data_IF_967446431867
#
_entry.id   IF_967446431867
#
_cell.length_a   1.000
_cell.length_b   1.000
_cell.length_c   1.000
_cell.angle_alpha   90.00
_cell.angle_beta   90.00
_cell.angle_gamma   90.00
#
_symmetry.space_group_name_H-M   'P 1'
#
loop_
_entity.id
_entity.type
_entity.pdbx_description
1 polymer ?
#
# COMPACT_ATOMS: atom_id res chain seq x y z
N UNK A 1 -0.49 19.07 -14.24
CA UNK A 1 -1.31 19.95 -13.93
C UNK A 1 -1.69 21.73 -13.65
N UNK A 2 -2.11 22.25 -13.80
CA UNK A 2 -2.47 23.43 -13.64
C UNK A 2 -3.27 22.91 -12.42
N UNK A 3 -3.32 23.62 -10.73
CA UNK A 3 -4.01 24.28 -9.76
C UNK A 3 -4.35 25.24 -9.33
N UNK A 4 -5.57 24.87 -8.71
CA UNK A 4 -6.36 26.44 -8.16
C UNK A 4 -6.16 26.68 -6.84
N UNK A 5 -5.52 27.53 -6.17
CA UNK A 5 -5.51 27.66 -5.13
C UNK A 5 -6.44 28.57 -4.60
N UNK A 6 -7.03 28.37 -3.49
CA UNK A 6 -8.03 29.82 -2.34
C UNK A 6 -7.55 29.60 -0.80
N UNK A 7 -6.70 30.68 -1.35
CA UNK A 7 -6.33 31.12 0.32
C UNK A 7 -7.37 32.26 0.87
N UNK A 8 -7.57 31.56 2.03
CA UNK A 8 -8.31 31.96 3.44
C UNK A 8 -7.83 32.71 4.44
N UNK A 9 -8.18 33.67 4.24
CA UNK A 9 -7.57 34.91 5.94
C UNK A 9 -8.51 34.75 6.67
N UNK A 10 -8.76 34.04 8.33
CA UNK A 10 -9.37 34.33 8.86
C UNK A 10 -9.08 34.00 10.44
N UNK A 11 -9.29 34.71 11.46
CA UNK A 11 -9.30 34.32 12.60
C UNK A 11 -9.26 33.17 13.51
N UNK A 12 -10.19 32.23 12.60
CA UNK A 12 -10.13 30.86 12.95
C UNK A 12 -9.53 29.79 11.31
N UNK A 13 -8.29 29.74 11.43
CA UNK A 13 -7.88 28.33 10.35
C UNK A 13 -8.64 27.80 10.49
N UNK A 14 -8.66 26.72 12.03
CA UNK A 14 -8.49 25.58 11.96
C UNK A 14 -10.51 24.99 11.23
N UNK A 15 -11.34 25.97 11.73
CA UNK A 15 -12.55 25.95 10.81
C UNK A 15 -12.74 25.88 9.02
N UNK A 16 -11.75 26.99 8.76
CA UNK A 16 -11.13 26.91 6.72
C UNK A 16 -10.67 25.68 6.67
N UNK A 17 -9.88 25.18 7.79
CA UNK A 17 -9.05 23.85 6.88
C UNK A 17 -10.75 22.64 7.11
N UNK A 18 -10.98 22.32 7.60
CA UNK A 18 -12.39 21.63 7.71
C UNK A 18 -13.66 21.97 6.47
N UNK A 19 -13.76 23.49 6.11
CA UNK A 19 -14.09 23.95 5.18
C UNK A 19 -14.23 23.47 3.93
N UNK A 20 -12.78 23.73 3.81
CA UNK A 20 -12.34 24.00 2.39
C UNK A 20 -12.04 22.41 2.20
N UNK A 21 -11.71 21.46 3.02
CA UNK A 21 -12.16 20.13 2.96
C UNK A 21 -13.41 19.07 2.10
N UNK A 22 -14.55 19.77 3.29
CA UNK A 22 -16.07 19.78 2.67
C UNK A 22 -16.25 20.43 1.48
N UNK A 23 -15.87 20.83 1.37
CA UNK A 23 -15.52 21.21 -0.40
C UNK A 23 -14.81 21.34 -1.75
N UNK A 24 -14.12 19.71 -1.28
CA UNK A 24 -13.30 19.73 -2.39
C UNK A 24 -11.94 20.02 -2.21
N UNK A 25 -11.51 20.36 -1.80
CA UNK A 25 -9.93 20.81 -1.35
C UNK A 25 -9.38 19.23 -1.58
N UNK A 26 -8.59 18.98 -2.79
CA UNK A 26 -7.73 17.80 -2.33
C UNK A 26 -6.43 18.00 -1.49
N UNK A 27 -6.31 19.06 -0.94
CA UNK A 27 -5.30 19.23 0.22
C UNK A 27 -5.40 20.51 0.93
N UNK A 28 -5.21 20.84 2.09
CA UNK A 28 -4.87 21.81 2.68
C UNK A 28 -3.95 22.01 3.38
N UNK A 29 -2.83 23.76 3.06
CA UNK A 29 -2.00 24.26 4.27
C UNK A 29 -1.89 25.04 4.82
N UNK A 30 -1.42 25.73 5.37
CA UNK A 30 -1.35 26.85 6.49
C UNK A 30 0.27 27.61 6.19
N UNK A 31 -0.26 28.98 5.68
CA UNK A 31 1.06 29.77 5.64
C UNK A 31 0.93 30.94 6.66
N UNK A 32 2.35 31.73 6.68
CA UNK A 32 2.26 33.05 7.15
C UNK A 32 2.18 34.19 6.60
N UNK A 33 0.88 35.04 6.54
CA UNK A 33 0.79 36.09 6.26
C UNK A 33 1.77 37.03 5.70
N UNK A 34 2.91 37.47 5.70
CA UNK A 34 3.85 38.53 5.36
C UNK A 34 4.78 37.74 4.81
N UNK A 35 5.20 36.53 4.86
CA UNK A 35 6.34 35.85 3.89
C UNK A 35 7.39 36.34 4.67
N UNK A 36 7.95 36.06 6.29
CA UNK A 36 8.77 36.62 6.89
C UNK A 36 9.12 35.16 7.42
N UNK A 37 10.80 34.37 7.34
CA UNK A 37 11.01 33.66 8.10
C UNK A 37 11.35 33.51 9.84
N UNK A 38 10.78 33.23 10.41
CA UNK A 38 11.01 33.17 12.03
C UNK A 38 12.16 32.67 12.33
N UNK A 39 13.35 33.09 12.58
CA UNK A 39 14.36 32.70 13.30
C UNK A 39 14.15 32.78 14.97
N UNK A 40 14.37 31.80 15.54
CA UNK A 40 13.68 30.90 16.56
C UNK A 40 14.17 31.52 17.67
N UNK A 41 12.68 32.03 18.66
CA UNK A 41 13.31 32.67 19.47
C UNK A 41 13.37 31.61 21.13
N UNK A 42 13.84 32.59 21.82
CA UNK A 42 14.55 32.30 23.40
C UNK A 42 13.84 31.15 23.88
N UNK A 43 14.54 30.41 24.80
CA UNK A 43 13.16 29.17 25.52
C UNK A 43 12.58 29.55 26.22
N UNK A 44 11.46 29.34 26.03
CA UNK A 44 10.34 29.98 26.36
C UNK A 44 9.32 31.23 26.24
N UNK A 45 9.23 31.47 25.09
CA UNK A 45 8.56 32.69 24.36
C UNK A 45 7.88 31.50 23.19
N UNK A 46 6.66 31.51 23.53
CA UNK A 46 5.56 31.25 22.18
C UNK A 46 4.96 32.17 21.63
N UNK A 47 5.76 32.41 20.13
CA UNK A 47 5.10 33.57 19.49
C UNK A 47 4.17 32.98 18.47
N UNK A 48 2.92 32.79 18.87
CA UNK A 48 1.46 32.43 17.83
C UNK A 48 1.87 33.24 16.71
N UNK A 49 1.75 33.01 14.97
CA UNK A 49 1.70 33.85 14.09
C UNK A 49 0.53 34.98 14.23
N UNK A 50 0.64 36.07 14.53
CA UNK A 50 -0.06 36.88 14.27
C UNK A 50 -1.44 37.16 13.05
N UNK A 51 -1.45 36.47 12.32
CA UNK A 51 -2.37 36.02 11.04
C UNK A 51 -1.78 34.64 9.89
N UNK A 52 -2.64 33.45 10.47
CA UNK A 52 -1.75 32.51 9.41
C UNK A 52 -3.23 32.81 8.57
N UNK A 53 -3.08 32.05 7.25
CA UNK A 53 -3.29 31.87 5.95
C UNK A 53 -3.52 30.60 5.61
N UNK A 54 -4.75 30.07 5.77
CA UNK A 54 -4.87 28.60 5.66
C UNK A 54 -5.37 28.83 3.41
N UNK A 55 -4.43 27.86 2.87
CA UNK A 55 -4.43 27.35 1.68
C UNK A 55 -5.37 26.04 1.56
N UNK A 56 -6.21 26.16 0.08
CA UNK A 56 -7.11 24.77 -0.11
C UNK A 56 -6.52 24.92 -1.54
N UNK A 57 -6.64 23.95 -1.95
CA UNK A 57 -5.81 23.25 -3.70
C UNK A 57 -6.72 22.84 -4.04
N UNK A 58 -7.01 23.12 -5.28
CA UNK A 58 -8.26 22.38 -6.64
C UNK A 58 -8.05 22.15 -7.31
N UNK A 59 -8.88 21.46 -8.24
CA UNK A 59 -8.31 20.98 -9.76
C UNK A 59 -8.73 22.63 -10.76
N UNK A 60 -8.01 22.46 -11.60
CA UNK A 60 -8.32 23.77 -12.57
C UNK A 60 -9.91 23.95 -13.22
N UNK A 61 -10.40 22.93 -12.61
CA UNK A 61 -11.42 23.35 -13.28
C UNK A 61 -12.77 23.40 -12.29
N UNK A 62 -12.69 23.64 -11.13
CA UNK A 62 -13.79 23.69 -10.24
C UNK A 62 -13.87 25.35 -10.01
N UNK A 63 -15.04 25.74 -9.93
CA UNK A 63 -15.65 27.23 -9.80
C UNK A 63 -15.34 27.69 -8.16
N UNK A 64 -14.50 28.46 -7.79
CA UNK A 64 -14.26 28.61 -6.16
C UNK A 64 -15.83 28.90 -5.67
N UNK A 65 -16.36 30.14 -6.66
CA UNK A 65 -17.47 31.02 -6.38
C UNK A 65 -18.56 30.53 -5.01
N UNK A 66 -18.93 29.08 -5.46
CA UNK A 66 -19.44 28.28 -4.23
C UNK A 66 -18.74 27.95 -2.62
N UNK A 67 -17.35 27.51 -3.04
CA UNK A 67 -16.76 27.31 -1.84
C UNK A 67 -16.29 28.87 -1.44
N UNK A 68 -16.29 29.70 -2.07
CA UNK A 68 -16.00 31.00 -0.69
C UNK A 68 -17.36 31.39 -0.60
N UNK A 69 -18.54 31.08 -0.82
CA UNK A 69 -19.66 31.84 -0.73
C UNK A 69 -20.43 30.69 0.89
N UNK A 70 -19.78 29.52 0.85
CA UNK A 70 -19.68 28.35 2.02
C UNK A 70 -18.74 28.89 2.83
N UNK A 71 -17.68 29.74 2.72
CA UNK A 71 -16.59 30.01 3.63
C UNK A 71 -17.64 30.91 4.13
N UNK A 72 -17.60 32.19 3.28
CA UNK A 72 -18.41 33.12 3.97
C UNK A 72 -19.70 33.07 5.04
N UNK A 73 -20.42 32.30 5.10
CA UNK A 73 -21.80 32.28 5.53
C UNK A 73 -21.42 31.15 6.97
N UNK A 74 -20.36 29.77 6.79
CA UNK A 74 -19.78 29.02 7.66
C UNK A 74 -19.23 29.59 8.78
N UNK A 75 -17.53 30.38 8.31
CA UNK A 75 -16.96 30.92 9.14
C UNK A 75 -17.53 31.76 10.02
N UNK A 76 -16.87 31.78 11.35
CA UNK A 76 -17.03 32.38 12.79
C UNK A 76 -17.19 34.26 12.13
N UNK A 77 -15.92 34.47 11.19
CA UNK A 77 -15.75 35.68 11.18
C UNK A 77 -15.67 35.60 9.19
N UNK A 78 -16.84 35.08 8.66
CA UNK A 78 -16.79 35.12 7.65
C UNK A 78 -17.16 36.74 6.61
N UNK A 79 -17.63 36.99 6.98
CA UNK A 79 -17.53 38.69 6.88
C UNK A 79 -16.31 39.45 6.90
N UNK A 80 -15.84 39.23 7.58
CA UNK A 80 -14.21 39.96 7.96
C UNK A 80 -13.64 38.90 7.41
N UNK A 81 -13.51 37.94 6.79
CA UNK A 81 -12.42 36.70 6.15
C UNK A 81 -12.19 37.67 4.65
N UNK A 82 -10.93 37.31 4.57
CA UNK A 82 -10.31 37.82 2.97
C UNK A 82 -9.97 36.28 2.28
N UNK A 83 -10.25 36.36 1.14
CA UNK A 83 -10.23 35.26 -0.26
C UNK A 83 -9.89 36.42 -1.40
N UNK A 84 -8.74 35.07 -1.40
CA UNK A 84 -7.87 34.78 -2.66
C UNK A 84 -7.61 33.82 -3.53
N UNK A 85 -8.10 33.64 -4.49
CA UNK A 85 -7.95 32.97 -5.55
C UNK A 85 -6.52 32.99 -6.66
N UNK A 86 -5.76 31.78 -7.14
CA UNK A 86 -4.82 31.84 -8.02
C UNK A 86 -4.67 30.80 -8.71
N UNK A 87 -5.05 30.89 -10.15
CA UNK A 87 -4.76 29.83 -11.02
C UNK A 87 -2.93 29.14 -11.17
N UNK A 88 -2.41 28.36 -10.53
CA UNK A 88 -0.99 27.96 -10.29
C UNK A 88 -0.69 27.47 -11.61
N UNK A 89 -0.60 27.74 -12.81
CA UNK A 89 0.02 27.08 -13.92
C UNK A 89 1.37 26.30 -12.78
N UNK A 90 1.61 24.65 -13.78
CA UNK A 90 2.40 23.76 -13.50
C UNK A 90 4.06 24.31 -13.39
N UNK A 91 4.49 25.83 -12.99
CA UNK A 91 5.27 26.29 -13.28
C UNK A 91 7.04 25.40 -12.94
N UNK A 92 7.88 25.43 -13.00
CA UNK A 92 9.59 24.80 -13.35
C UNK A 92 10.01 25.69 -11.62
N UNK A 93 9.04 26.20 -10.16
CA UNK A 93 9.96 26.46 -9.54
C UNK A 93 10.63 25.19 -8.66
N UNK A 94 10.27 23.66 -8.80
CA UNK A 94 10.74 22.57 -8.31
C UNK A 94 12.19 22.88 -9.26
N UNK A 95 12.45 22.78 -10.50
CA UNK A 95 13.94 22.98 -11.15
C UNK A 95 15.16 23.77 -10.69
N UNK A 96 14.56 24.59 -10.51
CA UNK A 96 15.74 26.19 -10.27
C UNK A 96 16.22 25.67 -8.79
N UNK A 97 15.39 24.89 -7.67
CA UNK A 97 16.26 25.03 -6.19
C UNK A 97 16.87 23.72 -6.58
N UNK A 98 16.64 22.61 -7.28
CA UNK A 98 17.21 21.07 -7.76
C UNK A 98 18.73 21.90 -7.78
N UNK A 99 19.14 22.59 -9.12
CA UNK A 99 20.43 22.55 -9.31
C UNK A 99 21.63 22.70 -8.42
N UNK A 100 20.54 23.35 -7.51
CA UNK A 100 21.54 23.85 -5.92
C UNK A 100 21.48 22.08 -5.56
N UNK A 101 21.31 21.31 -5.18
CA UNK A 101 20.67 20.28 -4.55
C UNK A 101 22.53 19.38 -4.95
N UNK A 102 23.54 19.61 -3.01
CA UNK A 102 24.37 18.70 -3.08
C UNK A 102 24.24 16.81 -2.93
N UNK A 103 25.09 16.29 -3.35
CA UNK A 103 24.98 14.83 -3.30
C UNK A 103 24.99 14.97 -1.53
N UNK A 104 23.61 13.79 -1.69
CA UNK A 104 23.60 13.03 -0.18
C UNK A 104 23.44 11.84 0.50
N UNK A 105 24.24 12.01 1.27
CA UNK A 105 24.93 10.64 1.91
C UNK A 105 23.86 9.61 3.15
N UNK A 106 23.52 8.43 3.00
CA UNK A 106 22.77 8.16 3.66
C UNK A 106 23.18 6.34 4.09
N UNK A 107 23.53 6.42 5.34
CA UNK A 107 24.18 5.63 6.48
C UNK A 107 25.87 5.54 5.98
N UNK A 108 26.70 4.71 5.34
CA UNK A 108 27.96 4.31 5.70
C UNK A 108 28.64 4.69 3.89
N UNK A 109 27.99 4.40 2.57
CA UNK A 109 28.47 4.17 1.88
C UNK A 109 27.23 4.45 0.25
N UNK A 110 26.05 4.81 0.69
CA UNK A 110 24.47 4.99 0.03
C UNK A 110 24.99 6.67 -0.59
N UNK A 111 24.89 6.46 -2.01
CA UNK A 111 24.09 8.07 -1.93
C UNK A 111 23.71 8.57 -2.98
N UNK A 112 22.98 9.44 -2.98
CA UNK A 112 21.74 10.12 -3.98
C UNK A 112 22.23 11.22 -4.40
N UNK A 113 22.19 11.09 -5.76
CA UNK A 113 23.42 12.09 -6.75
C UNK A 113 22.58 12.84 -7.64
N UNK A 114 22.44 14.08 -8.03
CA UNK A 114 22.30 14.74 -9.53
C UNK A 114 23.41 14.15 -10.42
N UNK A 115 22.72 13.56 -11.29
CA UNK A 115 23.59 13.21 -12.93
C UNK A 115 24.92 13.94 -12.43
N UNK A 116 24.63 15.16 -13.10
CA UNK A 116 25.91 16.44 -13.32
C UNK A 116 27.19 16.10 -12.02
N UNK A 117 26.65 15.77 -10.65
CA UNK A 117 27.71 15.96 -9.74
C UNK A 117 28.08 14.40 -8.98
N UNK A 118 27.92 13.47 -9.72
CA UNK A 118 28.58 12.04 -9.68
C UNK A 118 29.81 12.22 -9.21
N UNK A 119 30.63 12.85 -10.24
CA UNK A 119 31.61 13.58 -9.72
C UNK A 119 32.11 14.01 -8.02
N UNK A 120 31.96 14.77 -8.16
CA UNK A 120 31.95 15.13 -6.63
C UNK A 120 31.97 14.53 -5.10
N UNK A 121 31.64 12.63 -5.39
CA UNK A 121 31.63 12.02 -4.80
C UNK A 121 32.76 11.44 -4.74
N UNK A 122 33.96 11.74 -3.76
CA UNK A 122 35.37 10.95 -3.83
C UNK A 122 35.63 9.73 -3.03
N UNK A 123 34.53 9.49 -2.03
CA UNK A 123 34.57 8.31 -1.48
C UNK A 123 34.82 6.98 -2.06
N UNK A 124 35.77 6.18 -2.28
CA UNK A 124 36.43 5.08 -2.95
C UNK A 124 35.24 3.76 -2.86
N UNK A 125 34.45 3.61 -2.36
CA UNK A 125 33.07 2.71 -1.91
C UNK A 125 32.17 3.01 -2.30
N UNK A 126 31.95 4.24 -2.24
CA UNK A 126 30.29 4.62 -2.37
C UNK A 126 29.67 4.17 -3.52
N UNK A 127 28.27 3.75 -3.00
CA UNK A 127 27.36 3.41 -3.88
C UNK A 127 26.45 4.75 -4.37
N UNK A 128 26.58 4.74 -5.64
CA UNK A 128 25.95 5.96 -5.95
C UNK A 128 24.22 5.87 -7.11
N UNK A 129 23.43 6.60 -6.55
CA UNK A 129 21.76 6.17 -7.23
C UNK A 129 21.54 7.85 -7.43
N UNK A 130 21.93 7.84 -8.99
CA UNK A 130 21.89 8.77 -10.03
C UNK A 130 20.12 9.06 -9.81
N UNK A 131 20.37 10.30 -9.07
CA UNK A 131 18.26 10.41 -9.91
C UNK A 131 18.79 12.55 -9.52
N UNK A 132 18.09 12.88 -11.03
CA UNK A 132 17.65 14.24 -11.13
C UNK A 132 16.75 14.71 -9.86
N UNK A 133 16.85 15.46 -9.58
CA UNK A 133 15.41 15.93 -8.85
C UNK A 133 14.01 16.60 -9.43
N UNK A 134 13.26 16.48 -9.49
CA UNK A 134 12.56 17.33 -10.04
C UNK A 134 11.17 17.05 -10.92
N UNK A 135 11.53 15.35 -11.47
CA UNK A 135 10.48 14.74 -12.40
C UNK A 135 9.94 13.92 -11.45
N UNK A 136 9.53 13.79 -10.42
CA UNK A 136 9.22 12.61 -9.20
C UNK A 136 9.41 12.65 -7.60
N UNK A 137 8.57 11.91 -6.94
CA UNK A 137 8.65 12.38 -5.20
C UNK A 137 9.34 11.51 -4.89
N UNK A 138 10.21 11.80 -3.93
CA UNK A 138 11.32 10.79 -3.59
C UNK A 138 12.27 11.00 -4.17
N UNK A 139 13.43 12.22 -3.92
CA UNK A 139 14.68 13.13 -4.27
C UNK A 139 15.59 12.41 -3.42
N UNK A 140 15.09 12.07 -2.17
CA UNK A 140 16.24 11.93 -0.76
C UNK A 140 15.90 13.11 0.00
N UNK A 141 15.56 13.98 -0.33
CA UNK A 141 15.59 15.55 0.48
C UNK A 141 14.45 15.21 1.62
N UNK A 142 13.15 14.94 1.33
CA UNK A 142 12.36 14.39 2.03
C UNK A 142 12.54 13.59 3.33
N UNK A 143 12.03 14.14 4.70
CA UNK A 143 12.62 13.27 5.58
C UNK A 143 12.31 11.96 5.62
N UNK A 144 11.04 11.55 4.91
CA UNK A 144 10.35 10.11 5.64
C UNK A 144 11.26 9.17 3.87
N UNK A 145 11.87 10.14 3.11
CA UNK A 145 12.92 9.20 2.20
C UNK A 145 14.22 9.11 2.66
N UNK A 146 15.09 10.03 3.01
CA UNK A 146 16.03 10.08 4.44
C UNK A 146 15.65 8.78 4.85
N UNK A 147 14.82 8.61 5.92
CA UNK A 147 14.77 7.98 7.13
C UNK A 147 14.79 6.30 6.10
N UNK A 148 14.01 6.31 5.02
CA UNK A 148 13.61 5.16 4.86
C UNK A 148 15.20 4.24 3.77
N UNK A 149 16.09 5.37 3.01
CA UNK A 149 17.16 5.11 2.47
C UNK A 149 18.05 5.00 3.09
N UNK A 150 18.12 5.99 4.96
CA UNK A 150 19.13 5.12 5.69
C UNK A 150 18.78 3.84 6.64
N UNK A 151 18.03 3.17 6.34
CA UNK A 151 17.27 2.15 6.52
C UNK A 151 17.92 1.01 5.89
N UNK A 152 17.78 1.47 4.81
CA UNK A 152 17.71 -0.22 3.46
C UNK A 152 19.54 -0.10 3.91
N UNK A 153 20.16 0.98 4.08
CA UNK A 153 21.53 1.19 3.93
C UNK A 153 22.13 0.34 5.41
N UNK A 154 21.09 0.13 6.21
CA UNK A 154 22.06 -0.96 7.26
C UNK A 154 21.08 -2.50 7.07
N UNK A 155 20.32 -2.71 6.36
CA UNK A 155 19.85 -3.78 5.79
C UNK A 155 21.21 -4.82 5.65
N UNK A 156 21.12 -5.96 5.63
CA UNK A 156 21.68 -7.04 4.45
C UNK A 156 20.95 -7.10 3.18
N UNK A 157 20.79 -6.59 2.42
CA UNK A 157 20.43 -7.08 1.05
C UNK A 157 20.84 -8.20 0.47
N UNK A 158 21.65 -8.77 0.56
CA UNK A 158 22.54 -9.58 -0.73
C UNK A 158 21.30 -10.84 -1.02
N UNK A 159 21.68 -11.02 -2.48
CA UNK A 159 20.53 -12.08 -2.83
C UNK A 159 19.18 -11.79 -2.32
N UNK A 160 18.41 -10.91 -1.71
CA UNK A 160 17.27 -10.38 -1.32
C UNK A 160 15.97 -9.82 -2.37
N UNK A 161 14.87 -10.12 -2.45
CA UNK A 161 13.64 -10.12 -3.10
C UNK A 161 12.97 -8.68 -2.34
N UNK A 162 12.84 -7.56 -2.85
CA UNK A 162 12.12 -6.48 -2.41
C UNK A 162 10.84 -5.84 -2.93
N UNK A 163 10.35 -5.74 -1.87
CA UNK A 163 8.69 -4.97 -2.39
C UNK A 163 8.60 -3.40 -2.01
N UNK A 164 8.83 -2.62 -2.89
CA UNK A 164 8.51 -1.64 -3.11
C UNK A 164 7.05 -1.03 -3.48
N UNK A 165 5.90 -0.78 -2.54
CA UNK A 165 4.32 -0.26 -2.25
C UNK A 165 4.55 1.31 -2.00
N UNK A 166 4.10 2.00 -3.65
CA UNK A 166 4.22 3.23 -3.11
C UNK A 166 5.63 3.71 -4.33
N UNK A 167 6.19 3.09 -5.16
CA UNK A 167 7.39 3.60 -5.38
C UNK A 167 7.46 4.99 -5.79
N UNK A 168 6.78 5.59 -6.24
CA UNK A 168 6.72 7.14 -6.70
C UNK A 168 7.97 7.08 -7.89
N UNK A 169 9.39 7.90 -7.63
CA UNK A 169 10.44 7.90 -8.69
C UNK A 169 11.39 6.04 -8.74
N UNK A 170 10.97 5.75 -7.64
CA UNK A 170 12.02 3.86 -7.20
C UNK A 170 12.82 4.34 -7.04
N UNK A 171 13.03 5.41 -5.88
CA UNK A 171 14.48 5.73 -5.32
C UNK A 171 14.93 4.90 -4.37
N UNK A 172 13.69 4.17 -3.33
CA UNK A 172 13.61 3.02 -2.32
C UNK A 172 14.11 1.13 -2.71
N UNK A 173 13.42 1.37 -4.12
CA UNK A 173 13.34 0.10 -4.94
C UNK A 173 15.45 -0.28 -5.57
N UNK A 174 15.66 1.08 -6.20
CA UNK A 174 16.98 1.27 -6.81
C UNK A 174 17.86 1.09 -5.91
N UNK A 175 17.96 1.95 -4.56
CA UNK A 175 18.88 2.07 -3.74
C UNK A 175 18.94 0.68 -2.95
N UNK A 176 18.10 -0.37 -2.89
CA UNK A 176 18.09 -1.74 -2.32
C UNK A 176 19.05 -2.36 -3.89
N UNK A 177 18.68 -2.29 -4.80
CA UNK A 177 19.10 -3.08 -5.82
C UNK A 177 21.07 -2.28 -5.97
N UNK A 178 20.93 -1.81 -5.48
CA UNK A 178 22.46 -1.03 -5.59
C UNK A 178 23.31 -1.75 -4.65
N UNK A 179 22.64 -1.03 -3.45
CA UNK A 179 23.08 -2.00 -2.24
C UNK A 179 23.33 -3.47 -2.10
N UNK A 180 22.78 -4.60 -3.37
CA UNK A 180 22.89 -6.08 -3.40
C UNK A 180 21.54 -6.55 -3.31
N UNK A 181 20.15 -6.28 -3.37
CA UNK A 181 19.36 -7.28 -3.53
C UNK A 181 19.09 -7.63 -5.41
N UNK A 182 18.61 -9.15 -5.16
CA UNK A 182 18.79 -9.75 -6.27
C UNK A 182 17.84 -8.82 -7.51
N UNK A 183 16.02 -8.51 -7.05
CA UNK A 183 15.26 -7.94 -7.24
C UNK A 183 14.30 -7.24 -6.87
N UNK A 184 13.28 -6.22 -7.17
CA UNK A 184 12.65 -5.34 -6.37
C UNK A 184 11.54 -5.28 -7.53
N UNK A 185 10.04 -5.17 -6.68
CA UNK A 185 8.81 -5.35 -7.30
C UNK A 185 8.43 -4.37 -6.89
N UNK A 186 8.09 -3.20 -8.10
CA UNK A 186 7.31 -1.63 -7.53
C UNK A 186 5.97 -1.77 -7.63
N UNK A 187 5.47 -1.00 -6.65
CA UNK A 187 4.14 -1.05 -6.63
C UNK A 187 3.51 0.16 -7.09
N UNK A 188 2.64 1.22 -7.91
CA UNK A 188 2.34 2.42 -7.76
C UNK A 188 0.88 2.66 -8.29
N UNK A 189 -0.17 3.38 -7.96
CA UNK A 189 -1.09 3.77 -8.21
C UNK A 189 -1.13 4.52 -9.28
N UNK A 190 -0.49 5.28 -9.23
CA UNK A 190 0.03 6.36 -10.93
C UNK A 190 0.85 5.07 -11.88
N UNK A 191 0.31 5.24 -12.95
CA UNK A 191 1.21 5.18 -13.90
C UNK A 191 2.40 5.61 -14.53
N UNK A 192 2.13 7.22 -14.36
CA UNK A 192 3.64 7.85 -14.34
C UNK A 192 4.27 7.74 -13.18
N UNK A 193 4.12 7.18 -12.42
CA UNK A 193 5.37 6.92 -11.23
C UNK A 193 6.55 5.66 -11.47
N UNK A 194 5.38 4.64 -12.17
CA UNK A 194 5.94 3.16 -12.68
C UNK A 194 6.89 3.40 -13.94
N UNK A 195 6.76 4.75 -14.76
CA UNK A 195 7.20 5.20 -15.76
C UNK A 195 8.27 5.28 -15.30
N UNK A 196 8.38 6.59 -14.29
CA UNK A 196 10.00 7.26 -13.67
C UNK A 196 10.81 6.11 -13.40
N UNK A 197 10.02 5.55 -12.48
CA UNK A 197 10.69 4.30 -11.69
C UNK A 197 11.46 3.33 -12.80
N UNK A 198 10.94 3.08 -14.03
CA UNK A 198 11.46 2.42 -15.39
C UNK A 198 12.88 3.24 -15.56
N UNK A 199 12.44 4.74 -15.80
CA UNK A 199 13.69 5.03 -16.29
C UNK A 199 15.08 5.23 -15.34
N UNK A 200 14.57 5.49 -14.41
CA UNK A 200 15.50 5.65 -13.15
C UNK A 200 16.11 4.68 -12.87
N UNK A 201 15.70 3.31 -12.92
CA UNK A 201 16.15 2.09 -12.89
C UNK A 201 17.36 1.84 -13.58
N UNK A 202 16.78 2.62 -14.88
CA UNK A 202 17.78 2.53 -16.28
C UNK A 202 19.00 3.34 -16.40
N UNK A 203 18.68 4.29 -15.44
CA UNK A 203 19.83 5.28 -15.27
C UNK A 203 21.43 4.84 -14.80
N UNK A 204 20.35 3.96 -13.93
CA UNK A 204 21.41 3.63 -12.46
C UNK A 204 21.65 2.04 -12.75
N UNK A 205 21.05 1.43 -13.91
CA UNK A 205 21.85 0.38 -14.74
C UNK A 205 20.95 -0.94 -13.98
N UNK A 206 19.88 -1.00 -13.63
CA UNK A 206 19.36 -1.92 -12.75
C UNK A 206 18.10 -2.30 -12.98
N UNK A 207 17.58 -2.16 -14.36
CA UNK A 207 16.42 -2.34 -15.43
C UNK A 207 15.97 -3.26 -15.39
N UNK A 208 16.45 -4.39 -15.70
CA UNK A 208 16.95 -5.80 -15.57
C UNK A 208 16.04 -6.73 -14.44
N UNK A 209 15.90 -5.61 -13.22
CA UNK A 209 16.39 -6.30 -12.08
C UNK A 209 14.83 -5.79 -11.34
N UNK A 210 14.42 -4.55 -11.92
CA UNK A 210 12.71 -4.24 -11.68
C UNK A 210 11.86 -4.66 -12.64
N UNK A 211 10.35 -5.01 -11.36
CA UNK A 211 9.16 -4.89 -11.86
C UNK A 211 8.20 -4.39 -11.61
N UNK A 212 7.87 -3.57 -12.57
CA UNK A 212 6.84 -2.53 -12.02
C UNK A 212 5.33 -2.47 -12.34
N UNK A 213 4.67 -2.73 -11.38
CA UNK A 213 3.00 -3.19 -11.46
C UNK A 213 1.91 -2.07 -11.10
N UNK A 214 0.63 -2.34 -11.38
CA UNK A 214 -0.45 -1.53 -10.54
C UNK A 214 -1.02 -2.37 -9.72
N UNK A 215 -1.43 -2.08 -9.00
CA UNK A 215 -2.34 -2.81 -7.61
C UNK A 215 -3.28 -3.58 -8.00
N UNK A 216 -3.79 -3.34 -9.09
CA UNK A 216 -5.23 -4.65 -9.78
C UNK A 216 -3.91 -5.80 -10.44
N UNK A 217 -2.59 -5.65 -10.86
CA UNK A 217 -1.73 -7.04 -11.43
C UNK A 217 -1.23 -7.37 -10.12
N UNK A 218 -1.07 -6.72 -8.61
CA UNK A 218 -0.49 -7.41 -8.08
C UNK A 218 -1.17 -8.48 -7.33
N UNK A 219 0.03 -9.25 -6.90
CA UNK A 219 0.13 -10.54 -6.57
C UNK A 219 0.61 -10.69 -5.31
N UNK A 220 0.27 -10.56 -4.30
CA UNK A 220 0.97 -10.85 -2.64
C UNK A 220 2.32 -11.94 -3.12
N UNK A 221 3.57 -12.16 -2.80
CA UNK A 221 3.99 -12.76 -2.60
C UNK A 221 5.13 -12.71 -1.22
N UNK A 222 5.74 -13.55 -0.95
CA UNK A 222 7.00 -13.78 0.20
C UNK A 222 8.65 -12.91 -0.48
N UNK A 223 8.16 -11.52 -0.32
CA UNK A 223 9.22 -10.65 -0.03
C UNK A 223 10.33 -10.91 1.72
N UNK A 224 11.88 -10.53 0.83
CA UNK A 224 12.38 -10.97 2.11
C UNK A 224 12.28 -8.91 2.78
N UNK A 225 12.05 -8.37 2.23
CA UNK A 225 12.13 -6.82 2.21
C UNK A 225 10.91 -6.22 1.77
N UNK A 226 10.40 -5.45 2.29
CA UNK A 226 8.87 -4.83 2.29
C UNK A 226 9.32 -3.29 2.54
N UNK A 227 9.15 -2.22 1.98
CA UNK A 227 9.49 -0.74 2.19
C UNK A 227 8.21 -0.09 1.76
N UNK A 228 7.31 1.09 1.91
CA UNK A 228 5.93 1.33 1.98
C UNK A 228 6.33 2.58 2.60
N UNK A 229 6.97 4.25 1.90
CA UNK A 229 6.56 5.60 1.98
C UNK A 229 5.63 5.89 1.43
N UNK A 230 4.47 5.69 2.17
CA UNK A 230 3.06 6.25 1.80
C UNK A 230 2.32 6.82 3.11
N UNK A 231 1.11 7.50 2.45
CA UNK A 231 0.63 7.86 3.70
C UNK A 231 -0.41 7.08 5.01
N UNK A 232 -0.23 7.55 6.40
CA UNK A 232 -0.96 6.66 6.93
C UNK A 232 -2.20 5.95 6.79
N UNK A 233 -3.07 7.02 6.09
CA UNK A 233 -4.36 6.66 5.92
C UNK A 233 -4.63 4.96 4.89
N UNK A 234 -3.74 5.36 3.84
CA UNK A 234 -3.39 3.97 2.95
C UNK A 234 -2.26 3.25 3.71
N UNK A 235 -1.43 3.26 4.25
CA UNK A 235 -0.71 2.51 5.41
C UNK A 235 -1.65 1.39 6.66
N UNK A 236 -2.68 1.91 7.28
CA UNK A 236 -4.08 1.38 7.66
C UNK A 236 -4.45 0.32 6.89
N UNK A 237 -4.43 0.78 5.83
CA UNK A 237 -5.97 0.02 4.68
C UNK A 237 -5.12 -1.58 4.07
N UNK A 238 -3.63 -1.18 3.72
CA UNK A 238 -2.95 -1.99 3.47
C UNK A 238 -2.51 -2.61 4.36
N UNK A 239 -2.26 -2.55 5.25
CA UNK A 239 -1.78 -3.76 6.10
C UNK A 239 -1.79 -4.92 5.96
N UNK A 240 -2.65 -5.76 5.67
CA UNK A 240 -3.17 -6.83 6.13
C UNK A 240 -2.57 -7.56 4.14
N UNK A 241 -2.33 -6.60 3.03
CA UNK A 241 -1.91 -6.72 2.33
C UNK A 241 -0.18 -6.69 2.15
N UNK A 242 0.63 -5.84 2.56
CA UNK A 242 1.90 -6.06 2.73
C UNK A 242 1.95 -7.03 3.86
N UNK A 243 1.49 -7.27 5.37
CA UNK A 243 1.43 -8.92 5.84
C UNK A 243 1.45 -9.90 4.73
N UNK A 244 0.73 -9.75 4.11
CA UNK A 244 0.75 -11.24 3.45
C UNK A 244 2.16 -11.06 2.42
N UNK A 245 2.62 -10.22 1.84
CA UNK A 245 3.75 -10.21 0.79
C UNK A 245 4.96 -10.25 1.45
N UNK A 246 5.10 -10.86 2.74
CA UNK A 246 6.53 -10.84 3.28
C UNK A 246 6.68 -12.26 3.71
N UNK A 247 8.29 -12.80 3.92
CA UNK A 247 8.63 -13.96 4.21
C UNK A 247 8.42 -13.77 5.77
N UNK A 248 8.30 -14.71 6.78
CA UNK A 248 9.04 -15.02 8.03
C UNK A 248 10.12 -14.38 7.88
N UNK A 249 10.37 -13.87 9.39
CA UNK A 249 11.61 -13.11 10.01
C UNK A 249 12.14 -12.04 8.65
N UNK A 250 11.28 -11.44 7.53
CA UNK A 250 11.33 -10.60 6.75
C UNK A 250 10.91 -9.10 7.52
N UNK A 251 11.67 -7.91 7.07
CA UNK A 251 11.91 -6.80 7.04
C UNK A 251 10.95 -5.64 6.62
N UNK A 252 10.38 -4.85 7.52
CA UNK A 252 9.43 -4.06 7.05
C UNK A 252 10.13 -2.71 7.57
N UNK A 253 9.90 -1.46 6.45
CA UNK A 253 9.41 -0.41 6.70
C UNK A 253 8.25 0.45 6.35
N UNK A 254 7.99 0.82 7.31
CA UNK A 254 6.88 2.46 7.12
C UNK A 254 7.32 3.37 7.21
N UNK A 255 7.60 4.54 6.18
CA UNK A 255 6.99 5.74 6.16
C UNK A 255 6.27 6.55 5.68
N UNK A 256 6.22 8.24 5.56
CA UNK A 256 5.36 8.81 5.15
C UNK A 256 4.19 9.00 6.10
N UNK A 257 4.38 8.81 7.21
CA UNK A 257 3.29 9.64 8.57
C UNK A 257 3.93 10.33 9.51
N UNK A 258 3.25 11.30 10.13
CA UNK A 258 3.45 11.76 11.16
C UNK A 258 3.53 11.35 12.57
N UNK A 259 4.48 11.77 13.48
CA UNK A 259 4.83 11.46 14.35
C UNK A 259 3.12 10.96 15.44
N UNK A 260 2.43 12.29 15.57
CA UNK A 260 0.73 11.45 15.72
C UNK A 260 0.24 10.11 15.73
N UNK A 261 0.31 9.75 14.00
CA UNK A 261 -0.26 8.91 13.36
C UNK A 261 0.59 7.62 13.66
N UNK A 262 1.98 7.51 14.22
CA UNK A 262 2.70 6.13 15.15
C UNK A 262 2.13 5.37 15.10
N UNK A 263 1.28 5.40 16.53
CA UNK A 263 1.07 4.57 17.56
C UNK A 263 -0.14 3.25 16.88
N UNK A 264 -1.02 4.28 15.97
CA UNK A 264 -1.91 3.89 15.08
C UNK A 264 -1.91 2.90 14.37
N UNK A 265 -0.45 3.66 13.64
CA UNK A 265 0.15 2.27 12.84
C UNK A 265 0.46 0.92 13.21
N UNK A 266 0.89 1.23 14.20
CA UNK A 266 1.86 0.02 14.79
C UNK A 266 0.97 -0.99 15.43
N UNK A 267 -0.37 -0.55 15.98
CA UNK A 267 -1.66 -1.12 16.39
C UNK A 267 -2.11 -1.96 15.17
N UNK A 268 -2.05 -1.19 14.05
CA UNK A 268 -2.50 -1.96 12.82
C UNK A 268 -1.38 -3.08 12.30
N UNK A 269 -0.67 -3.07 12.29
CA UNK A 269 0.58 -4.41 12.06
C UNK A 269 1.20 -5.07 12.92
N UNK A 270 0.71 -4.62 14.23
CA UNK A 270 0.86 -5.45 15.83
C UNK A 270 0.82 -7.25 15.33
N UNK A 271 -0.41 -7.53 14.76
CA UNK A 271 -0.98 -8.51 14.90
C UNK A 271 0.38 -9.50 14.19
N UNK A 272 1.20 -9.19 12.93
CA UNK A 272 2.22 -10.22 12.09
C UNK A 272 3.61 -9.64 12.31
N UNK A 273 3.78 -8.61 13.04
CA UNK A 273 5.12 -7.47 13.11
C UNK A 273 5.52 -7.38 14.48
N UNK A 274 6.59 -7.98 14.86
CA UNK A 274 7.43 -7.20 15.86
C UNK A 274 8.34 -5.57 15.53
N UNK A 275 7.61 -4.71 16.15
CA UNK A 275 8.02 -3.47 15.76
C UNK A 275 9.61 -3.08 16.60
N UNK A 276 10.30 -2.19 15.83
CA UNK A 276 11.18 -1.66 16.28
C UNK A 276 10.91 -0.46 17.29
N UNK A 277 12.30 0.00 17.59
CA UNK A 277 11.90 1.41 17.90
C UNK A 277 11.56 2.27 16.51
N UNK A 278 11.00 3.57 17.37
CA UNK A 278 10.52 4.44 15.38
C UNK A 278 11.46 5.15 15.79
N UNK A 279 11.73 6.13 14.54
CA UNK A 279 12.70 6.75 13.94
C UNK A 279 11.98 8.01 13.42
N UNK A 280 11.70 9.48 14.08
CA UNK A 280 11.57 10.51 13.49
C UNK A 280 12.44 11.80 13.90
N UNK A 281 12.33 12.37 12.00
CA UNK A 281 12.98 13.33 11.86
C UNK A 281 11.88 14.62 11.52
N UNK A 282 12.41 15.66 12.02
CA UNK A 282 10.90 17.08 11.34
C UNK A 282 9.43 16.86 11.53
N UNK A 283 9.26 16.09 12.76
CA UNK A 283 7.62 15.50 12.50
C UNK A 283 7.17 14.23 11.56
N UNK A 284 8.47 13.58 11.42
CA UNK A 284 7.99 12.81 10.08
C UNK A 284 8.62 11.46 11.00
N UNK A 285 7.79 10.31 11.10
CA UNK A 285 8.37 9.10 11.54
C UNK A 285 8.31 8.04 10.40
N UNK A 286 9.55 7.18 10.34
CA UNK A 286 9.40 6.01 9.79
C UNK A 286 9.15 4.62 11.50
N UNK A 287 8.52 3.92 10.65
CA UNK A 287 8.45 2.56 11.77
C UNK A 287 8.85 1.43 11.14
N UNK A 288 10.04 0.71 11.78
CA UNK A 288 10.81 -0.63 10.92
C UNK A 288 9.98 -1.80 11.56
N UNK A 289 10.08 -3.28 11.48
CA UNK A 289 9.77 -4.26 11.97
C UNK A 289 10.04 -5.23 11.56
N UNK A 290 10.14 -6.58 12.36
CA UNK A 290 10.52 -7.97 11.76
C UNK A 290 9.03 -8.82 11.66
N UNK A 291 8.56 -9.38 10.73
CA UNK A 291 7.92 -10.35 10.13
C UNK A 291 7.89 -11.53 11.70
N UNK A 292 6.80 -11.50 11.94
CA UNK A 292 6.68 -12.77 13.09
C UNK A 292 5.67 -13.71 12.67
N UNK A 293 4.46 -13.44 11.70
CA UNK A 293 3.55 -14.26 11.24
C UNK A 293 3.24 -13.71 10.08
N UNK A 294 3.42 -14.27 9.02
CA UNK A 294 2.76 -13.26 7.63
C UNK A 294 1.10 -13.61 7.82
N UNK A 295 0.43 -12.55 6.94
CA UNK A 295 -0.63 -12.85 6.64
C UNK A 295 -1.17 -14.03 6.06
N UNK A 296 -2.56 -14.37 6.28
CA UNK A 296 -2.99 -14.68 4.78
C UNK A 296 -3.51 -13.78 3.87
N UNK A 297 -3.71 -14.07 2.89
CA UNK A 297 -3.60 -13.12 1.64
C UNK A 297 -5.60 -13.10 2.03
N UNK A 298 -5.81 -12.21 1.99
CA UNK A 298 -7.66 -11.62 1.82
C UNK A 298 -8.38 -12.74 2.74
N UNK A 299 -7.62 -13.36 3.87
CA UNK A 299 -8.45 -14.46 4.39
C UNK A 299 -10.04 -13.72 4.88
N UNK A 300 -10.94 -14.55 4.79
CA UNK A 300 -12.39 -14.73 5.41
C UNK A 300 -12.85 -15.78 5.69
N UNK A 301 -13.43 -15.38 7.53
CA UNK A 301 -14.24 -16.61 8.14
C UNK A 301 -15.69 -16.42 7.56
N UNK A 302 -16.23 -17.56 7.58
CA UNK A 302 -17.68 -17.60 7.43
C UNK A 302 -18.36 -18.67 8.74
N UNK A 303 -17.38 -18.45 9.55
CA UNK A 303 -17.92 -19.16 10.99
C UNK A 303 -16.56 -20.36 11.35
N UNK A 304 -17.28 -20.91 12.80
CA UNK A 304 -16.08 -21.94 12.90
C UNK A 304 -15.37 -23.02 12.55
N UNK A 305 -16.12 -23.55 11.19
CA UNK A 305 -15.62 -24.78 10.39
C UNK A 305 -15.49 -24.17 8.77
N UNK A 306 -15.43 -23.03 8.61
CA UNK A 306 -15.41 -22.78 7.32
C UNK A 306 -14.34 -21.36 7.03
N UNK A 307 -13.67 -21.23 6.24
CA UNK A 307 -12.42 -20.24 5.84
C UNK A 307 -12.36 -20.29 4.53
N UNK A 308 -12.22 -18.82 4.05
CA UNK A 308 -11.56 -18.98 2.74
C UNK A 308 -10.22 -17.68 2.36
N UNK A 309 -9.15 -18.10 1.50
CA UNK A 309 -8.28 -17.30 1.59
C UNK A 309 -7.67 -17.23 0.06
N UNK A 310 -6.14 -16.21 -0.19
CA UNK A 310 -5.42 -16.61 -1.35
C UNK A 310 -4.33 -17.54 -0.87
N UNK A 311 -3.28 -17.92 -1.65
CA UNK A 311 -2.63 -18.78 -1.44
C UNK A 311 -2.01 -19.20 -0.16
N UNK A 312 -1.92 -19.99 0.92
CA UNK A 312 -1.23 -19.75 1.95
C UNK A 312 0.20 -20.40 1.59
N UNK A 313 1.62 -19.56 2.56
CA UNK A 313 2.71 -19.74 2.34
C UNK A 313 3.26 -20.99 3.30
N UNK A 314 4.39 -21.33 3.01
CA UNK A 314 4.45 -22.76 3.79
C UNK A 314 4.41 -23.30 5.17
N UNK A 315 4.50 -22.05 6.06
CA UNK A 315 4.63 -21.82 7.35
C UNK A 315 3.51 -21.83 8.05
N UNK A 316 1.82 -21.51 7.17
CA UNK A 316 0.74 -21.77 7.32
C UNK A 316 0.26 -22.97 7.73
N UNK A 317 0.39 -23.70 7.03
CA UNK A 317 -0.05 -25.26 7.43
C UNK A 317 -0.14 -25.74 8.64
N UNK A 318 1.36 -25.78 9.30
CA UNK A 318 1.30 -25.94 10.49
C UNK A 318 0.49 -25.33 11.69
N UNK A 319 0.22 -23.92 11.58
CA UNK A 319 -0.76 -23.58 12.39
C UNK A 319 -1.82 -23.43 11.87
N UNK A 320 -2.35 -23.78 10.39
CA UNK A 320 -4.15 -24.04 10.26
C UNK A 320 -4.02 -25.51 10.58
N UNK A 321 -3.19 -26.26 11.39
CA UNK A 321 -3.31 -27.61 11.87
C UNK A 321 -3.80 -27.40 13.31
N UNK A 322 -2.88 -26.32 13.85
CA UNK A 322 -2.87 -26.03 15.60
C UNK A 322 -4.26 -25.35 15.71
N UNK A 323 -4.86 -24.61 14.84
CA UNK A 323 -6.24 -23.85 14.94
C UNK A 323 -7.29 -24.39 14.72
N UNK A 324 -7.04 -26.50 14.51
CA UNK A 324 -8.22 -26.83 13.86
C UNK A 324 -8.43 -27.17 12.81
N UNK A 325 -7.99 -26.81 11.44
CA UNK A 325 -8.03 -26.88 10.44
C UNK A 325 -8.08 -28.52 10.11
N UNK A 326 -8.84 -29.23 9.34
CA UNK A 326 -8.11 -30.40 9.27
C UNK A 326 -8.36 -30.94 7.50
N UNK A 327 -8.81 -30.06 6.63
CA UNK A 327 -8.72 -29.75 5.17
C UNK A 327 -8.51 -28.80 4.80
N UNK A 328 -7.74 -28.53 3.42
CA UNK A 328 -7.29 -27.67 2.79
C UNK A 328 -7.38 -27.97 1.72
N UNK A 329 -8.41 -26.78 0.32
CA UNK A 329 -8.76 -27.35 -0.62
C UNK A 329 -8.44 -26.01 -1.37
N UNK A 330 -7.27 -26.23 -2.63
CA UNK A 330 -6.99 -25.53 -3.74
C UNK A 330 -7.81 -25.36 -4.53
N UNK A 331 -8.20 -24.27 -5.10
CA UNK A 331 -8.88 -23.40 -6.47
C UNK A 331 -8.15 -23.31 -7.72
N UNK A 332 -6.41 -23.15 -6.86
CA UNK A 332 -5.47 -22.24 -8.16
C UNK A 332 -5.74 -23.49 -9.04
N UNK A 333 -5.38 -22.66 -10.71
CA UNK A 333 -4.56 -23.48 -11.21
C UNK A 333 -2.88 -23.54 -11.56
N UNK A 334 -2.28 -24.16 -11.48
CA UNK A 334 -1.00 -24.23 -11.39
C UNK A 334 -0.25 -23.71 -12.23
N UNK A 335 -0.56 -22.61 -12.96
CA UNK A 335 -0.23 -21.40 -13.62
C UNK A 335 -0.39 -20.43 -12.91
N UNK A 336 -0.94 -20.16 -11.59
CA UNK A 336 -1.14 -19.43 -11.06
C UNK A 336 0.09 -18.85 -10.40
N UNK A 337 0.56 -17.46 -10.52
CA UNK A 337 2.06 -17.02 -10.18
C UNK A 337 2.37 -17.08 -8.70
N UNK A 338 1.95 -17.53 -8.01
CA UNK A 338 1.96 -18.12 -6.40
C UNK A 338 1.78 -19.36 -5.88
N UNK A 339 1.64 -20.45 -7.14
CA UNK A 339 1.44 -21.29 -6.66
C UNK A 339 2.47 -22.24 -6.01
N UNK A 340 2.06 -23.32 -5.44
CA UNK A 340 2.91 -24.33 -4.51
C UNK A 340 2.71 -25.38 -4.93
N UNK A 341 3.54 -26.13 -5.72
CA UNK A 341 3.78 -27.47 -6.19
C UNK A 341 4.09 -28.80 -5.21
N UNK A 342 4.90 -28.48 -4.13
CA UNK A 342 4.44 -28.78 -3.00
C UNK A 342 3.80 -29.26 -2.17
N UNK A 343 2.76 -28.25 -2.35
CA UNK A 343 1.55 -27.63 -1.32
C UNK A 343 0.99 -29.33 -0.53
N UNK A 344 0.63 -30.37 -1.19
CA UNK A 344 0.05 -31.72 -0.91
C UNK A 344 0.84 -32.19 0.15
N UNK A 345 2.01 -31.90 0.05
CA UNK A 345 3.49 -32.94 0.85
C UNK A 345 3.30 -32.01 2.41
N UNK A 346 3.47 -30.29 1.79
CA UNK A 346 3.66 -29.62 3.18
C UNK A 346 2.21 -30.04 3.98
N UNK A 347 0.75 -30.39 3.35
CA UNK A 347 -0.30 -30.32 3.89
C UNK A 347 -0.28 -31.75 4.53
N UNK A 348 0.16 -32.50 4.45
CA UNK A 348 0.25 -34.48 4.50
C UNK A 348 1.23 -33.98 5.69
N UNK A 349 2.29 -33.54 5.54
CA UNK A 349 3.09 -33.29 6.95
C UNK A 349 3.22 -32.32 8.35
N UNK A 350 1.84 -31.60 8.18
CA UNK A 350 1.06 -30.83 8.67
C UNK A 350 0.22 -31.74 9.23
N UNK A 351 -0.26 -32.42 8.91
CA UNK A 351 -1.42 -33.81 9.16
C UNK A 351 -3.00 -33.09 8.73
N UNK A 352 -3.06 -32.59 8.03
CA UNK A 352 -4.31 -31.73 7.16
C UNK A 352 -4.14 -32.93 5.62
N UNK A 353 -5.44 -32.76 5.45
CA UNK A 353 -6.40 -33.46 4.30
C UNK A 353 -6.15 -32.68 3.22
N UNK A 354 -5.80 -32.72 2.07
CA UNK A 354 -5.39 -31.91 0.78
C UNK A 354 -6.20 -32.37 -0.26
N UNK A 355 -6.97 -31.71 -1.33
CA UNK A 355 -7.74 -31.60 -2.17
C UNK A 355 -7.41 -30.81 -3.10
N UNK A 356 -7.53 -30.76 -4.42
CA UNK A 356 -7.22 -29.72 -5.52
C UNK A 356 -7.83 -29.69 -6.87
N UNK A 357 -8.81 -28.86 -6.89
CA UNK A 357 -9.94 -28.98 -8.01
C UNK A 357 -9.42 -27.54 -8.73
N UNK A 358 -8.75 -27.86 -9.98
CA UNK A 358 -7.94 -26.52 -10.78
C UNK A 358 -8.99 -25.78 -11.39
N UNK A 359 -9.68 -24.37 -10.76
CA UNK A 359 -10.36 -23.90 -12.06
C UNK A 359 -9.65 -22.57 -12.75
N UNK A 360 -9.82 -22.78 -14.13
CA UNK A 360 -9.28 -21.67 -14.92
C UNK A 360 -10.48 -20.85 -14.65
N UNK A 361 -9.54 -19.17 -14.03
CA UNK A 361 -10.29 -18.15 -13.70
C UNK A 361 -10.99 -17.33 -15.01
N UNK A 362 -11.06 -17.36 -16.05
CA UNK A 362 -11.33 -16.75 -17.23
C UNK A 362 -12.98 -17.73 -17.99
N UNK A 363 -12.70 -19.26 -16.99
CA UNK A 363 -13.54 -19.92 -17.69
C UNK A 363 -14.12 -21.15 -16.77
N UNK A 364 -14.57 -20.65 -15.48
CA UNK A 364 -15.16 -21.71 -14.97
C UNK A 364 -16.29 -22.34 -15.22
N UNK A 365 -16.82 -23.12 -14.83
CA UNK A 365 -17.77 -24.26 -14.89
C UNK A 365 -19.02 -25.01 -14.01
N UNK A 366 -20.23 -25.02 -14.17
CA UNK A 366 -21.03 -25.75 -13.60
C UNK A 366 -20.49 -26.87 -12.62
N UNK A 367 -19.73 -28.01 -13.65
CA UNK A 367 -18.68 -29.00 -13.58
C UNK A 367 -18.05 -28.77 -12.18
N UNK A 368 -16.96 -27.91 -12.33
CA UNK A 368 -16.11 -27.63 -10.99
C UNK A 368 -17.04 -27.38 -9.70
N UNK A 369 -18.20 -26.38 -10.15
CA UNK A 369 -18.95 -26.00 -8.80
C UNK A 369 -19.29 -27.45 -8.38
N UNK A 370 -20.02 -28.58 -8.96
CA UNK A 370 -20.44 -29.10 -8.61
C UNK A 370 -19.15 -30.14 -7.39
N UNK A 371 -18.61 -30.46 -8.35
CA UNK A 371 -17.42 -31.48 -8.08
C UNK A 371 -17.04 -30.53 -6.35
N UNK A 372 -17.13 -29.28 -6.46
CA UNK A 372 -16.34 -28.81 -4.91
C UNK A 372 -17.66 -28.72 -3.89
N UNK A 373 -18.98 -28.78 -4.40
CA UNK A 373 -20.30 -28.85 -3.66
C UNK A 373 -20.06 -30.28 -2.83
N UNK A 374 -19.92 -31.11 -3.80
CA UNK A 374 -20.17 -32.81 -3.60
C UNK A 374 -18.81 -32.68 -2.74
N UNK A 375 -17.47 -32.82 -2.93
CA UNK A 375 -16.35 -32.73 -1.81
C UNK A 375 -17.09 -32.04 -0.31
N UNK A 376 -17.24 -30.98 -0.29
CA UNK A 376 -17.68 -30.13 0.77
C UNK A 376 -18.81 -31.09 1.34
N UNK A 377 -19.77 -31.52 1.01
CA UNK A 377 -20.32 -32.65 1.58
C UNK A 377 -20.24 -33.71 2.12
N UNK A 378 -18.32 -34.47 1.51
CA UNK A 378 -17.93 -35.39 2.23
C UNK A 378 -17.59 -34.78 3.56
N UNK A 379 -16.96 -33.56 3.09
CA UNK A 379 -16.09 -32.97 4.73
C UNK A 379 -17.20 -32.74 5.51
N UNK A 380 -18.35 -32.35 5.49
CA UNK A 380 -18.91 -32.38 6.63
C UNK A 380 -18.78 -32.59 8.11
N UNK A 381 -18.74 -30.96 9.04
CA UNK A 381 -18.04 -31.30 10.23
C UNK A 381 -16.96 -31.40 10.68
N UNK A 382 -16.36 -31.32 9.42
CA UNK A 382 -14.20 -30.90 9.53
C UNK A 382 -14.46 -29.56 9.35
N UNK A 383 -13.35 -28.71 10.06
CA UNK A 383 -13.06 -27.32 9.85
C UNK A 383 -12.08 -26.92 8.38
N UNK A 384 -12.71 -26.83 6.97
CA UNK A 384 -12.16 -26.55 6.43
C UNK A 384 -11.31 -24.98 5.94
N UNK A 385 -9.95 -24.92 4.91
CA UNK A 385 -9.59 -23.81 4.89
C UNK A 385 -9.75 -23.88 2.90
N UNK A 386 -11.08 -23.36 2.69
CA UNK A 386 -10.53 -23.17 0.81
C UNK A 386 -10.01 -21.63 0.32
N UNK A 387 -9.13 -22.33 -0.26
CA UNK A 387 -8.35 -21.23 -0.88
C UNK A 387 -8.04 -20.92 -2.71
N UNK A 388 -7.05 -20.31 -3.31
CA UNK A 388 -6.54 -19.68 -4.89
C UNK A 388 -5.61 -18.54 -4.33
N UNK A 389 -5.25 -18.69 -5.59
CA UNK A 389 -4.21 -17.53 -5.55
C UNK A 389 -4.83 -16.30 -4.89
N UNK A 390 -5.90 -15.69 -5.01
CA UNK A 390 -6.12 -14.37 -4.51
C UNK A 390 -7.33 -14.48 -3.72
N UNK A 391 -7.76 -15.55 -3.21
CA UNK A 391 -9.66 -15.76 -2.50
C UNK A 391 -10.87 -15.23 -3.71
N UNK A 392 -10.30 -15.03 -4.85
CA UNK A 392 -11.49 -14.50 -5.61
C UNK A 392 -12.27 -15.85 -5.98
N UNK A 393 -11.70 -17.18 -6.75
CA UNK A 393 -12.31 -18.19 -6.93
C UNK A 393 -12.83 -19.26 -5.61
N UNK A 394 -12.15 -18.71 -4.76
CA UNK A 394 -12.31 -19.69 -3.26
C UNK A 394 -13.47 -18.73 -2.63
N UNK A 395 -13.45 -17.66 -2.34
CA UNK A 395 -14.88 -17.01 -2.27
C UNK A 395 -15.96 -17.06 -3.20
N UNK A 396 -16.02 -17.08 -4.16
CA UNK A 396 -17.57 -18.12 -5.18
C UNK A 396 -18.01 -18.89 -4.80
N UNK A 397 -16.59 -19.84 -4.74
CA UNK A 397 -17.17 -21.11 -4.63
C UNK A 397 -17.43 -21.58 -3.31
N UNK A 398 -17.16 -20.96 -1.95
CA UNK A 398 -17.49 -20.90 -0.70
C UNK A 398 -19.20 -20.20 -0.76
N UNK A 399 -19.35 -19.02 -1.61
CA UNK A 399 -20.75 -18.63 -1.67
C UNK A 399 -21.72 -19.91 -2.23
N UNK A 400 -21.40 -20.60 -3.00
CA UNK A 400 -21.85 -21.42 -3.62
C UNK A 400 -22.61 -22.45 -2.65
N UNK A 401 -21.64 -22.92 -1.85
CA UNK A 401 -21.65 -23.85 -0.89
C UNK A 401 -22.64 -23.56 0.05
N UNK A 402 -22.47 -22.57 0.04
CA UNK A 402 -23.50 -21.75 1.53
C UNK A 402 -24.68 -21.47 1.13
N UNK A 403 -25.12 -21.20 0.06
CA UNK A 403 -26.07 -20.65 -0.36
C UNK A 403 -27.08 -22.52 -0.64
N UNK A 404 -26.26 -22.80 -1.23
CA UNK A 404 -27.03 -24.74 -1.85
C UNK A 404 -26.84 -26.24 -0.95
N UNK A 405 -25.68 -25.67 -0.23
CA UNK A 405 -25.62 -26.78 1.25
C UNK A 405 -26.18 -26.42 2.00
N UNK A 406 -26.04 -25.28 2.83
CA UNK A 406 -26.05 -24.96 4.01
C UNK A 406 -27.30 -23.95 4.00
N UNK A 407 -27.98 -23.66 3.28
CA UNK A 407 -29.20 -23.26 3.12
C UNK A 407 -29.18 -21.51 3.66
N UNK A 408 -28.04 -20.47 3.88
CA UNK A 408 -27.65 -19.63 3.25
C UNK A 408 -29.02 -18.37 2.39
N UNK A 409 -29.13 -17.22 3.22
CA UNK A 409 -30.05 -16.26 2.09
C UNK A 409 -29.35 -16.29 1.08
N UNK A 410 -29.30 -15.90 -0.33
CA UNK A 410 -28.53 -15.30 -1.66
C UNK A 410 -28.22 -14.02 -1.12
N UNK A 411 -29.21 -13.62 -0.53
CA UNK A 411 -28.95 -11.87 -0.20
C UNK A 411 -27.68 -12.02 0.30
N UNK A 412 -27.79 -12.51 1.89
CA UNK A 412 -26.72 -12.37 3.28
C UNK A 412 -25.10 -13.20 2.26
N UNK A 413 -25.48 -14.05 1.54
CA UNK A 413 -24.27 -14.85 0.74
C UNK A 413 -23.27 -13.91 0.03
N UNK A 414 -24.37 -12.92 -0.86
CA UNK A 414 -23.47 -11.92 -1.46
C UNK A 414 -23.35 -10.90 -1.29
N UNK A 415 -24.14 -10.05 -0.28
CA UNK A 415 -23.16 -8.65 0.47
C UNK A 415 -21.91 -9.52 1.22
N UNK A 416 -21.75 -10.34 1.34
CA UNK A 416 -20.32 -10.87 2.00
C UNK A 416 -19.53 -11.33 1.35
N UNK A 417 -20.11 -11.65 -0.21
CA UNK A 417 -19.00 -12.08 -1.07
C UNK A 417 -18.32 -10.71 -1.78
N UNK A 418 -18.93 -9.71 -1.67
CA UNK A 418 -19.22 -7.91 -2.51
C UNK A 418 -17.64 -7.26 -1.37
N UNK A 419 -17.81 -8.04 -0.14
CA UNK A 419 -16.82 -7.09 0.71
C UNK A 419 -15.67 -7.77 0.08
N UNK A 420 -15.35 -8.80 -0.63
CA UNK A 420 -13.99 -9.62 -0.84
C UNK A 420 -13.73 -8.56 -1.91
N UNK A 421 -14.67 -9.19 -3.37
CA UNK A 421 -14.74 -8.74 -4.25
C UNK A 421 -16.10 -8.84 -5.45
N UNK A 422 -16.22 -8.03 -6.58
CA UNK A 422 -17.43 -7.97 -6.59
C UNK A 422 -16.97 -9.18 -8.33
N UNK A 423 -17.90 -10.42 -8.69
CA UNK A 423 -17.99 -11.14 -9.31
C UNK A 423 -17.84 -10.41 -10.69
N UNK A 424 -16.87 -10.93 -11.42
CA UNK A 424 -16.57 -10.90 -13.26
C UNK A 424 -17.68 -11.74 -13.71
N UNK A 425 -18.13 -11.08 -15.22
CA UNK A 425 -19.23 -11.56 -15.88
C UNK A 425 -18.68 -13.11 -15.68
N UNK A 426 -17.73 -13.91 -15.90
CA UNK A 426 -17.77 -15.19 -16.49
C UNK A 426 -18.63 -15.95 -14.70
N UNK A 427 -17.57 -15.20 -13.48
CA UNK A 427 -18.49 -15.71 -12.48
C UNK A 427 -19.65 -15.53 -11.95
N UNK A 428 -20.37 -14.45 -12.13
CA UNK A 428 -21.63 -14.32 -11.96
C UNK A 428 -22.44 -14.91 -12.72
N UNK A 429 -22.19 -15.41 -13.89
CA UNK A 429 -22.90 -16.04 -15.09
C UNK A 429 -23.06 -17.65 -14.03
N UNK A 430 -21.65 -18.40 -13.96
CA UNK A 430 -21.54 -19.17 -13.30
C UNK A 430 -22.36 -19.71 -12.07
N UNK A 431 -22.66 -18.33 -10.91
CA UNK A 431 -23.11 -18.25 -9.89
C UNK A 431 -25.12 -18.55 -10.42
N UNK A 432 -25.15 -17.47 -11.31
CA UNK A 432 -26.46 -17.54 -11.83
C UNK A 432 -26.93 -19.29 -12.14
N UNK A 433 -26.25 -19.65 -12.90
CA UNK A 433 -26.50 -21.34 -13.77
C UNK A 433 -26.38 -21.68 -12.72
N UNK A 434 -25.75 -22.43 -11.73
CA UNK A 434 -26.07 -22.79 -10.31
C UNK A 434 -26.77 -22.81 -9.33
N UNK A 435 -27.20 -21.41 -9.19
CA UNK A 435 -28.57 -20.89 -8.04
C UNK A 435 -29.78 -21.82 -8.74
N UNK A 436 -29.77 -21.55 -10.61
CA UNK A 436 -31.32 -22.14 -11.22
C UNK A 436 -31.79 -23.63 -11.04
N UNK A 437 -30.12 -24.13 -11.01
CA UNK A 437 -29.83 -25.34 -11.10
C UNK A 437 -30.77 -26.03 -9.64
N UNK A 438 -30.83 -25.40 -8.63
CA UNK A 438 -31.32 -26.22 -7.42
C UNK A 438 -33.12 -25.27 -7.31
N UNK A 439 -33.11 -24.76 -8.00
CA UNK A 439 -34.77 -24.24 -7.87
C UNK A 439 -35.50 -24.74 -8.56
N UNK A 440 -35.54 -26.19 -9.59
CA UNK A 440 -36.18 -27.47 -9.98
C UNK A 440 -35.48 -28.50 -9.29
#
# INVERSE_FOLDING_TARGET
MAWLQLRVQTAHPEFADELLLAHGAQAVSFIDAEDNPVLEPAPGETRLWSRTVTIGLFTDDTDLNPVITGLRELLPDGADAAFADELIEDQDWIRIWLKDCPPLKFGERLWVVPHEKASEVTQSDAVLLRLDPGLAFGTGTHPTTALCLEWLATQDLSGKTVLDYGCGSGVLAIAALLLGAERAVCVDIDPQALTATRSNAADNGVADRVTTLLPADFVPFPADIVVANILAGPLLQLAPLLASSITPGGRLALAGLLDRHAQEIRDAYDAWFDCDDDVSREGWTRISAQCRMPALIALHRYGPLLASAGQPQPLHFPVLAQAGYTAVINLAMPTSPNYLDDEAQLCANAGLSYHAIPVPFDAPTPQHAQQFLDLMKTLSGQKVLVHCALNLRASAFVFLHRVLNLGDSVEAARQELHTIWQPAPAWSKLIETMLATDAN
#
